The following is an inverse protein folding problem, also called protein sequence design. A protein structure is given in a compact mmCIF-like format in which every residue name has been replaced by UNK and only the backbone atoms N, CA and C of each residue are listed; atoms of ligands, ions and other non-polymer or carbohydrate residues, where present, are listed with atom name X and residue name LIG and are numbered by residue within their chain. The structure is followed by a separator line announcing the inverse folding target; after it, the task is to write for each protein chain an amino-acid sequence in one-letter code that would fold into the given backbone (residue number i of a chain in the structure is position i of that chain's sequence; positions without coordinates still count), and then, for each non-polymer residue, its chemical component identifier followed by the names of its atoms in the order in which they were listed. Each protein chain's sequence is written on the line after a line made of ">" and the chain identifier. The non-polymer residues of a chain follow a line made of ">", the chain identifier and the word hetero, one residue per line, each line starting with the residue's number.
data_IF_836229489583
#
_entry.id   IF_836229489583
#
_cell.length_a   1.000
_cell.length_b   1.000
_cell.length_c   1.000
_cell.angle_alpha   90.00
_cell.angle_beta   90.00
_cell.angle_gamma   90.00
#
_symmetry.space_group_name_H-M   'P 1'
#
loop_
_entity.id
_entity.type
_entity.pdbx_description
1 polymer ?
#
# COMPACT_ATOMS: atom_id res chain seq x y z
N UNK A 1 -6.63 -20.36 6.12
CA UNK A 1 -6.74 -19.18 6.05
C UNK A 1 -5.50 -18.38 5.34
N UNK A 2 -5.61 -17.12 4.77
CA UNK A 2 -4.55 -16.05 4.81
C UNK A 2 -4.35 -14.48 5.27
N UNK A 3 -3.21 -14.52 5.69
CA UNK A 3 -2.47 -13.32 6.30
C UNK A 3 -1.85 -12.30 4.87
N UNK A 4 -2.16 -11.14 5.24
CA UNK A 4 -1.22 -10.48 4.66
C UNK A 4 -0.56 -8.98 5.61
N UNK A 5 0.99 -8.98 5.44
CA UNK A 5 1.49 -8.01 6.30
C UNK A 5 2.29 -7.51 5.53
N UNK A 6 2.78 -6.06 5.86
CA UNK A 6 3.73 -5.04 5.54
C UNK A 6 5.01 -5.50 5.80
N UNK A 7 6.18 -5.09 5.11
CA UNK A 7 7.63 -5.27 5.55
C UNK A 7 8.17 -4.59 4.93
N UNK A 8 9.20 -3.63 5.67
CA UNK A 8 10.28 -2.92 4.70
C UNK A 8 11.09 -3.43 3.86
N UNK A 9 11.99 -3.19 2.84
CA UNK A 9 12.77 -3.85 1.92
C UNK A 9 13.84 -4.50 2.46
N UNK A 10 14.60 -3.92 3.84
CA UNK A 10 15.47 -4.71 4.48
C UNK A 10 15.28 -5.65 5.47
N UNK A 11 13.96 -5.53 5.90
CA UNK A 11 13.21 -6.87 6.70
C UNK A 11 13.01 -7.90 5.93
N UNK A 12 12.30 -7.43 4.39
CA UNK A 12 12.25 -8.90 3.42
C UNK A 12 13.68 -9.43 2.81
N UNK A 13 14.85 -9.17 2.61
CA UNK A 13 15.77 -9.50 2.76
C UNK A 13 16.40 -10.19 3.81
N UNK A 14 15.72 -9.80 5.55
CA UNK A 14 15.95 -10.85 6.33
C UNK A 14 15.13 -12.17 6.30
N UNK A 15 13.94 -12.21 5.83
CA UNK A 15 12.90 -12.98 5.98
C UNK A 15 13.64 -13.84 4.70
N UNK A 16 13.87 -14.00 3.71
CA UNK A 16 14.06 -14.43 2.58
C UNK A 16 15.11 -15.43 2.99
N UNK A 17 16.66 -14.48 3.15
CA UNK A 17 17.38 -15.41 3.74
C UNK A 17 18.69 -15.41 1.86
N UNK A 18 19.82 -16.01 2.23
CA UNK A 18 20.68 -16.39 1.31
C UNK A 18 19.95 -17.07 0.62
N UNK A 19 19.69 -16.85 -0.98
CA UNK A 19 18.84 -17.97 -1.54
C UNK A 19 17.52 -18.55 -1.49
N UNK A 20 16.86 -17.89 -0.28
CA UNK A 20 15.56 -18.20 -0.10
C UNK A 20 16.17 -19.41 0.93
N UNK A 21 16.63 -19.43 1.69
CA UNK A 21 16.97 -20.42 2.82
C UNK A 21 16.50 -20.04 4.26
N UNK A 22 16.08 -18.89 4.51
CA UNK A 22 15.59 -18.74 5.90
C UNK A 22 14.02 -18.62 5.29
N UNK A 23 13.46 -18.26 4.61
CA UNK A 23 11.48 -18.74 4.27
C UNK A 23 11.51 -19.84 3.71
N UNK A 24 12.54 -20.44 3.56
CA UNK A 24 12.12 -22.08 3.36
C UNK A 24 12.23 -22.96 4.35
N UNK A 25 13.08 -22.47 5.46
CA UNK A 25 13.08 -23.01 6.62
C UNK A 25 12.35 -22.90 7.52
N UNK A 26 11.04 -22.02 7.24
CA UNK A 26 10.50 -21.18 8.16
C UNK A 26 9.08 -22.09 7.32
N UNK A 27 8.67 -22.31 6.33
CA UNK A 27 7.75 -23.12 6.27
C UNK A 27 7.93 -24.47 6.14
N UNK A 28 9.31 -24.89 6.61
CA UNK A 28 9.12 -26.38 6.74
C UNK A 28 9.17 -26.72 7.91
N UNK A 29 9.56 -25.80 8.66
CA UNK A 29 9.36 -25.81 10.34
C UNK A 29 7.46 -25.61 10.78
N UNK A 30 7.10 -25.34 9.90
CA UNK A 30 5.63 -24.51 10.61
C UNK A 30 4.59 -25.08 9.27
N UNK A 31 5.05 -25.23 8.28
CA UNK A 31 3.78 -25.73 7.31
C UNK A 31 2.99 -25.07 7.06
N UNK A 32 3.05 -23.44 7.62
CA UNK A 32 2.65 -22.67 6.91
C UNK A 32 3.73 -22.36 5.32
N UNK A 33 2.28 -21.70 4.26
CA UNK A 33 2.65 -20.68 2.72
C UNK A 33 3.41 -19.50 3.24
N UNK A 34 4.44 -19.66 2.86
CA UNK A 34 5.12 -17.85 2.68
C UNK A 34 5.10 -17.21 1.59
N UNK A 35 4.66 -16.23 1.10
CA UNK A 35 4.82 -15.62 -0.16
C UNK A 35 5.26 -13.87 -0.15
N UNK A 36 6.36 -13.81 -0.42
CA UNK A 36 6.21 -11.97 -1.00
C UNK A 36 6.19 -11.72 -2.15
N UNK A 37 5.40 -10.36 -1.98
CA UNK A 37 5.40 -9.63 -3.35
C UNK A 37 7.16 -9.34 -4.11
N UNK A 38 6.97 -9.05 -5.25
CA UNK A 38 8.32 -8.81 -6.13
C UNK A 38 8.95 -7.65 -5.87
N UNK A 39 10.25 -7.40 -5.73
CA UNK A 39 10.97 -6.47 -5.41
C UNK A 39 10.04 -4.97 -6.04
N UNK A 40 9.18 -4.84 -6.67
CA UNK A 40 8.71 -3.90 -7.95
C UNK A 40 6.89 -3.87 -7.23
N UNK A 41 6.73 -4.80 -6.88
CA UNK A 41 5.37 -4.83 -5.45
C UNK A 41 5.40 -4.27 -4.53
N UNK A 42 4.98 -3.36 -4.20
CA UNK A 42 4.68 -2.42 -2.68
C UNK A 42 3.47 -2.24 -2.26
N UNK A 43 3.00 -2.05 -1.20
CA UNK A 43 2.10 -1.64 -1.07
C UNK A 43 2.21 -0.33 -1.26
N UNK A 44 0.74 -0.13 -2.32
CA UNK A 44 0.34 1.40 -2.64
C UNK A 44 0.35 2.58 -1.66
N UNK A 45 1.36 3.64 -1.51
CA UNK A 45 1.71 4.30 -0.93
C UNK A 45 2.59 4.57 0.56
N UNK A 46 3.61 3.06 -0.11
CA UNK A 46 4.80 2.65 0.82
C UNK A 46 5.21 2.39 -0.12
N UNK A 47 6.58 2.20 0.29
CA UNK A 47 7.64 0.90 0.21
C UNK A 47 7.90 -0.45 0.24
N UNK A 48 6.93 -0.68 1.25
CA UNK A 48 6.85 -1.69 2.16
C UNK A 48 6.40 -3.08 0.88
N UNK A 49 6.87 -3.97 1.12
CA UNK A 49 6.74 -5.44 0.36
C UNK A 49 5.10 -5.98 1.37
N UNK A 50 4.53 -6.62 0.58
CA UNK A 50 3.45 -7.55 1.01
C UNK A 50 3.84 -9.03 0.90
N UNK A 51 4.00 -9.60 2.52
CA UNK A 51 3.99 -10.54 2.93
C UNK A 51 2.32 -11.60 2.86
N UNK A 52 2.03 -12.64 1.99
CA UNK A 52 0.91 -13.47 2.60
C UNK A 52 1.39 -14.66 2.88
N UNK A 53 1.18 -15.13 4.05
CA UNK A 53 1.03 -16.24 4.82
C UNK A 53 -0.35 -17.07 4.56
N UNK A 54 -0.27 -18.64 4.23
CA UNK A 54 -1.03 -19.11 4.00
C UNK A 54 -1.39 -20.70 4.75
N UNK A 55 -2.47 -21.31 5.45
CA UNK A 55 -2.17 -22.36 6.22
C UNK A 55 -3.55 -22.09 7.12
N UNK A 56 -3.26 -23.50 8.07
CA UNK A 56 -4.00 -23.19 9.72
C UNK A 56 -4.06 -21.87 10.41
N UNK A 57 -4.78 -21.50 11.37
CA UNK A 57 -4.68 -20.35 12.20
C UNK A 57 -3.19 -21.20 13.09
N UNK A 58 -2.63 -22.14 13.54
CA UNK A 58 -1.50 -22.34 14.05
C UNK A 58 -0.18 -22.26 13.52
N UNK A 59 -0.34 -22.68 12.21
CA UNK A 59 1.15 -22.35 11.49
C UNK A 59 0.97 -21.08 11.14
N UNK A 60 0.22 -20.78 11.24
CA UNK A 60 0.64 -18.99 10.76
C UNK A 60 0.76 -17.80 12.08
N UNK A 61 0.38 -18.35 13.19
CA UNK A 61 1.06 -17.96 14.24
C UNK A 61 2.56 -17.90 14.71
N UNK A 62 2.89 -19.63 14.35
CA UNK A 62 3.75 -20.14 14.35
C UNK A 62 4.97 -19.51 13.39
N UNK A 63 4.49 -19.30 12.05
CA UNK A 63 5.81 -18.73 11.12
C UNK A 63 5.44 -16.81 11.54
N UNK A 64 4.80 -16.21 11.70
CA UNK A 64 4.85 -14.99 12.68
C UNK A 64 5.39 -14.74 13.70
N UNK A 65 5.40 -15.74 14.67
CA UNK A 65 6.30 -15.76 15.64
C UNK A 65 8.22 -16.01 15.16
N UNK A 66 8.73 -16.49 13.90
CA UNK A 66 10.26 -16.98 13.52
C UNK A 66 10.06 -15.90 12.80
N UNK A 67 9.48 -14.93 12.31
CA UNK A 67 9.76 -13.83 11.48
C UNK A 67 9.81 -12.63 12.37
N UNK A 68 8.98 -12.19 13.13
CA UNK A 68 8.52 -11.26 14.16
C UNK A 68 10.05 -11.71 14.81
N UNK A 69 10.53 -12.75 16.11
CA UNK A 69 11.99 -13.05 16.16
C UNK A 69 13.03 -12.37 15.94
N UNK A 70 12.58 -12.48 14.56
CA UNK A 70 14.12 -12.66 13.58
C UNK A 70 13.55 -10.65 13.32
N UNK A 71 13.05 -10.28 12.99
CA UNK A 71 13.01 -9.00 13.28
C UNK A 71 13.45 -7.97 14.23
N UNK A 72 12.90 -8.48 15.47
CA UNK A 72 13.12 -8.29 17.10
C UNK A 72 15.04 -8.34 16.95
N UNK A 73 15.79 -9.64 16.80
CA UNK A 73 16.98 -9.73 16.78
C UNK A 73 17.65 -8.81 15.93
N UNK A 74 17.20 -8.28 14.59
CA UNK A 74 17.60 -7.96 13.27
C UNK A 74 17.60 -6.52 13.81
N UNK A 75 16.88 -5.79 14.58
CA UNK A 75 16.58 -4.82 15.29
C UNK A 75 15.57 -3.52 13.55
N UNK A 76 15.06 -4.66 13.21
CA UNK A 76 14.01 -4.09 12.01
C UNK A 76 12.28 -4.43 12.21
N UNK A 77 11.89 -3.59 11.71
CA UNK A 77 10.13 -3.40 11.87
C UNK A 77 9.58 -2.78 13.75
N UNK A 78 10.40 -2.00 13.44
CA UNK A 78 10.30 -1.33 15.34
C UNK A 78 9.58 0.43 14.88
N UNK A 79 8.80 0.18 15.55
CA UNK A 79 8.06 1.90 15.79
C UNK A 79 9.10 3.16 16.40
N UNK A 80 8.81 4.43 16.54
CA UNK A 80 9.25 5.56 16.64
C UNK A 80 10.09 5.56 18.17
N UNK A 81 9.35 4.88 18.94
CA UNK A 81 9.55 4.44 20.17
C UNK A 81 10.87 3.28 20.61
N UNK A 82 10.84 2.66 19.74
CA UNK A 82 11.83 1.42 19.36
C UNK A 82 10.76 -0.23 19.93
N UNK A 83 9.91 0.49 20.07
CA UNK A 83 8.72 -0.90 20.18
C UNK A 83 8.69 -1.98 18.43
N UNK A 84 8.58 -3.55 19.04
CA UNK A 84 8.18 -4.05 17.71
C UNK A 84 6.91 -3.61 17.11
N UNK A 85 6.72 -3.50 15.63
CA UNK A 85 5.50 -3.35 15.08
C UNK A 85 5.28 -4.55 13.85
N UNK A 86 3.99 -4.49 13.94
CA UNK A 86 3.43 -5.08 12.02
C UNK A 86 2.46 -4.56 11.84
N UNK A 87 2.25 -4.35 10.81
CA UNK A 87 1.33 -4.15 10.25
C UNK A 87 0.55 -4.78 9.10
N UNK A 88 -0.87 -5.90 9.62
CA UNK A 88 -1.50 -6.21 8.98
C UNK A 88 -2.41 -5.39 7.61
N UNK A 89 -2.68 -6.03 6.69
CA UNK A 89 -3.46 -5.73 5.19
C UNK A 89 -4.86 -6.12 5.45
N UNK A 90 -5.61 -6.03 5.77
CA UNK A 90 -6.92 -6.11 5.86
C UNK A 90 -8.39 -5.58 4.90
N UNK A 91 -9.02 -6.29 4.19
CA UNK A 91 -9.73 -6.01 2.90
C UNK A 91 -10.58 -4.97 3.68
N UNK A 92 -10.69 -3.85 2.93
CA UNK A 92 -12.30 -2.81 4.06
C UNK A 92 -13.01 -3.36 3.92
N UNK A 93 -13.95 -4.14 3.32
CA UNK A 93 -14.88 -4.90 3.52
C UNK A 93 -14.85 -6.14 4.81
N UNK A 94 -13.82 -6.26 5.21
CA UNK A 94 -13.61 -6.96 6.76
C UNK A 94 -13.72 -6.06 7.79
N UNK A 95 -13.25 -5.01 7.62
CA UNK A 95 -12.55 -4.09 8.48
C UNK A 95 -13.89 -3.71 9.94
N UNK A 96 -15.39 -4.12 9.28
CA UNK A 96 -16.30 -3.61 9.98
C UNK A 96 -16.11 -4.89 11.03
N UNK A 97 -16.09 -6.24 10.91
CA UNK A 97 -15.97 -7.52 11.76
C UNK A 97 -14.45 -7.21 13.02
N UNK A 98 -13.87 -6.53 12.60
CA UNK A 98 -12.69 -6.26 13.19
C UNK A 98 -13.21 -5.29 14.53
N UNK A 99 -13.81 -4.21 14.07
CA UNK A 99 -13.84 -2.72 14.51
C UNK A 99 -15.03 -3.04 15.81
N UNK A 100 -16.11 -3.79 15.19
CA UNK A 100 -17.21 -4.32 15.93
C UNK A 100 -18.23 -3.38 16.21
N UNK A 101 -19.18 -3.20 16.64
CA UNK A 101 -20.31 -2.52 17.08
C UNK A 101 -19.84 -1.16 17.86
N UNK A 102 -19.59 0.28 17.50
CA UNK A 102 -18.92 1.56 17.84
C UNK A 102 -17.96 1.04 18.42
N UNK A 103 -16.95 0.05 18.36
CA UNK A 103 -15.42 -0.22 17.99
C UNK A 103 -15.23 -1.23 19.40
N UNK A 104 -16.19 -1.63 19.38
CA UNK A 104 -15.96 -2.35 20.68
C UNK A 104 -15.16 -3.63 20.78
N UNK A 105 -15.27 -4.06 19.79
CA UNK A 105 -14.39 -5.62 19.40
C UNK A 105 -13.23 -5.04 19.41
N UNK A 106 -12.68 -4.05 18.51
CA UNK A 106 -11.24 -3.63 18.92
C UNK A 106 -10.49 -3.47 20.31
N UNK A 107 -11.28 -2.46 20.38
CA UNK A 107 -11.10 -2.20 22.29
C UNK A 107 -11.14 -3.16 23.20
N UNK A 108 -11.68 -4.61 22.79
CA UNK A 108 -11.28 -5.75 23.83
C UNK A 108 -9.93 -6.38 23.08
N UNK A 109 -9.55 -6.09 21.66
CA UNK A 109 -8.63 -6.90 21.20
C UNK A 109 -7.42 -6.33 22.16
N UNK A 110 -7.23 -4.57 22.26
CA UNK A 110 -6.24 -3.87 22.66
C UNK A 110 -6.19 -4.14 24.66
N UNK A 111 -7.11 -4.61 25.30
CA UNK A 111 -7.38 -4.51 26.31
C UNK A 111 -6.84 -6.28 26.35
N UNK A 112 -7.27 -7.31 25.98
CA UNK A 112 -6.91 -8.79 25.90
C UNK A 112 -5.45 -9.03 25.39
N UNK A 113 -4.96 -8.24 24.37
CA UNK A 113 -3.73 -8.48 23.83
C UNK A 113 -2.86 -7.61 24.80
N UNK A 114 -3.05 -6.49 25.37
CA UNK A 114 -2.08 -5.46 25.49
C UNK A 114 -1.53 -4.81 24.61
N UNK A 115 -1.41 -5.18 23.56
CA UNK A 115 -0.74 -4.35 22.18
C UNK A 115 -1.62 -3.06 21.99
N UNK A 116 -0.85 -1.55 21.37
CA UNK A 116 -1.58 -0.66 20.89
C UNK A 116 -1.93 -1.50 19.07
N UNK A 117 -3.13 -1.16 18.76
CA UNK A 117 -3.73 -1.69 17.52
C UNK A 117 -4.50 -0.34 16.71
N UNK A 118 -4.05 -0.31 15.84
CA UNK A 118 -4.67 1.23 15.14
C UNK A 118 -4.90 0.76 13.54
N UNK A 119 -6.09 0.67 12.98
CA UNK A 119 -6.81 0.83 12.25
C UNK A 119 -6.99 2.31 10.91
N UNK A 120 -6.43 2.53 10.03
CA UNK A 120 -6.12 3.07 9.08
C UNK A 120 -7.71 3.77 8.50
N UNK A 121 -7.17 5.11 8.80
CA UNK A 121 -9.11 5.89 8.33
C UNK A 121 -9.10 5.02 6.90
N UNK A 122 -10.44 5.14 6.70
CA UNK A 122 -11.18 4.73 5.51
C UNK A 122 -10.50 5.58 4.40
N UNK A 123 -11.06 7.20 4.83
CA UNK A 123 -10.22 8.04 3.52
C UNK A 123 -9.05 8.40 3.43
N UNK A 124 -8.04 7.63 3.98
CA UNK A 124 -6.84 7.18 3.19
C UNK A 124 -6.30 6.39 2.91
N UNK A 125 -7.18 5.42 2.28
CA UNK A 125 -6.87 4.91 1.39
C UNK A 125 -6.72 5.23 0.02
N UNK A 126 -5.58 4.08 -0.48
CA UNK A 126 -5.40 4.65 -2.11
C UNK A 126 -6.06 4.14 -3.14
N UNK A 127 -6.40 5.29 -4.38
CA UNK A 127 -7.13 5.21 -5.19
C UNK A 127 -6.66 3.41 -5.78
N UNK A 128 -7.83 2.70 -5.92
CA UNK A 128 -7.37 1.39 -6.47
C UNK A 128 -7.48 0.51 -5.42
N UNK A 129 -6.55 0.93 -4.25
CA UNK A 129 -6.17 -0.40 -2.97
C UNK A 129 -7.89 -0.49 -2.17
N UNK A 130 -8.39 -1.57 -2.18
CA UNK A 130 -9.56 -1.39 -1.41
C UNK A 130 -9.04 -2.59 0.23
N UNK A 131 -7.83 -2.35 0.50
CA UNK A 131 -7.34 -2.86 1.56
C UNK A 131 -6.96 -1.49 2.80
N UNK A 132 -6.87 -1.89 3.96
CA UNK A 132 -6.42 -1.19 4.90
C UNK A 132 -5.52 -1.24 5.83
N UNK A 133 -4.65 -1.04 6.45
CA UNK A 133 -3.66 -1.29 7.68
C UNK A 133 -4.05 -1.18 8.84
N UNK A 134 -3.72 -2.48 9.85
CA UNK A 134 -3.47 -2.49 10.72
C UNK A 134 -3.02 -2.78 11.65
N UNK A 135 -2.24 -1.55 12.07
CA UNK A 135 -1.10 -1.36 12.84
C UNK A 135 -0.76 -1.67 14.35
N UNK A 136 -0.42 -2.50 14.69
CA UNK A 136 -0.03 -3.48 16.38
C UNK A 136 1.51 -3.28 16.84
N UNK A 137 1.96 -2.81 17.49
CA UNK A 137 2.67 -2.03 18.43
C UNK A 137 2.84 -2.61 19.88
N UNK A 138 3.56 -3.08 20.55
CA UNK A 138 3.94 -3.87 21.44
C UNK A 138 5.09 -5.08 21.18
N UNK A 139 5.14 -5.59 23.06
CA UNK A 139 5.89 -6.79 22.86
C UNK A 139 5.60 -7.88 22.03
N UNK A 140 6.89 -9.13 21.40
CA UNK A 140 6.18 -10.11 20.41
C UNK A 140 4.89 -11.07 21.14
N UNK A 141 4.59 -11.00 22.25
CA UNK A 141 3.72 -11.66 22.90
C UNK A 141 2.70 -10.86 22.62
N UNK A 142 2.54 -9.83 23.09
CA UNK A 142 1.42 -9.08 22.70
C UNK A 142 0.64 -8.60 21.31
N UNK A 143 1.73 -8.65 20.19
CA UNK A 143 1.89 -8.74 18.82
C UNK A 143 0.61 -9.74 18.19
N UNK A 144 1.56 -11.04 18.75
CA UNK A 144 1.30 -12.36 18.82
C UNK A 144 -0.49 -12.91 19.06
N UNK A 145 -0.65 -11.95 20.26
CA UNK A 145 -1.93 -12.14 20.67
C UNK A 145 -2.92 -11.60 19.96
N UNK A 146 -2.73 -10.14 19.72
CA UNK A 146 -3.76 -9.12 18.73
C UNK A 146 -3.78 -9.72 17.73
N UNK A 147 -2.64 -10.37 17.37
CA UNK A 147 -3.01 -11.02 15.66
C UNK A 147 -3.58 -12.31 15.51
N UNK A 148 -3.64 -13.19 17.02
CA UNK A 148 -4.51 -14.30 17.22
C UNK A 148 -6.54 -14.02 17.09
N UNK A 149 -6.61 -13.16 17.89
CA UNK A 149 -7.86 -12.37 17.80
C UNK A 149 -8.27 -11.86 16.48
N UNK A 150 -7.21 -11.11 16.07
CA UNK A 150 -8.15 -10.11 14.27
C UNK A 150 -7.95 -11.39 13.31
N UNK A 151 -7.27 -12.58 13.64
CA UNK A 151 -6.80 -13.74 12.55
C UNK A 151 -8.56 -14.64 12.83
N UNK A 152 -8.70 -14.81 13.93
CA UNK A 152 -9.48 -15.70 14.43
C UNK A 152 -11.31 -14.91 14.12
N UNK A 153 -10.96 -13.90 14.43
CA UNK A 153 -12.40 -13.10 14.08
C UNK A 153 -12.49 -12.73 12.58
N UNK A 154 -11.22 -12.46 11.44
CA UNK A 154 -11.33 -12.34 10.12
C UNK A 154 -11.84 -13.92 9.42
N UNK A 155 -11.61 -14.98 10.50
CA UNK A 155 -11.66 -16.68 10.11
C UNK A 155 -13.27 -16.97 9.92
N UNK A 156 -13.58 -16.04 10.68
CA UNK A 156 -15.11 -16.03 10.97
C UNK A 156 -16.06 -15.12 9.94
N UNK A 157 -15.61 -14.37 9.37
CA UNK A 157 -16.13 -13.48 8.22
C UNK A 157 -16.05 -14.52 7.06
N UNK A 158 -17.44 -14.57 6.28
CA UNK A 158 -17.50 -15.55 5.03
C UNK A 158 -16.86 -14.50 3.99
N UNK A 159 -17.00 -13.19 4.02
CA UNK A 159 -16.75 -12.94 2.73
C UNK A 159 -15.23 -12.51 2.65
N UNK A 160 -14.02 -12.62 4.04
CA UNK A 160 -13.22 -12.46 3.91
C UNK A 160 -11.99 -13.40 3.32
N UNK A 161 -11.96 -14.73 3.05
CA UNK A 161 -11.64 -15.46 2.37
C UNK A 161 -11.53 -15.19 0.81
N UNK A 162 -12.88 -14.65 -0.04
CA UNK A 162 -12.66 -13.82 -1.29
C UNK A 162 -12.32 -13.40 -1.24
N UNK A 163 -12.30 -12.01 -0.50
CA UNK A 163 -12.04 -10.75 -0.73
C UNK A 163 -10.14 -10.59 -0.52
N UNK A 164 -10.09 -11.11 0.60
CA UNK A 164 -8.21 -11.31 0.50
C UNK A 164 -7.69 -12.53 -0.92
N UNK A 165 -8.20 -13.13 -1.41
CA UNK A 165 -7.81 -14.07 -2.49
C UNK A 165 -7.66 -12.93 -3.89
N UNK A 166 -8.87 -12.01 -3.97
CA UNK A 166 -9.11 -10.72 -5.15
C UNK A 166 -7.68 -10.27 -5.56
N UNK A 167 -7.50 -9.66 -4.22
CA UNK A 167 -6.28 -8.54 -4.11
C UNK A 167 -4.80 -9.43 -4.00
N UNK A 168 -4.21 -10.03 -4.69
CA UNK A 168 -3.46 -10.87 -5.02
C UNK A 168 -2.08 -10.52 -5.55
N UNK A 169 -2.41 -9.35 -5.91
CA UNK A 169 -1.26 -8.33 -6.94
C UNK A 169 -1.71 -7.04 -6.75
N UNK A 170 -0.68 -6.00 -5.84
CA UNK A 170 -0.61 -4.51 -5.51
C UNK A 170 0.15 -3.99 -7.05
N UNK A 171 0.36 -4.77 -7.85
CA UNK A 171 0.89 -4.49 -9.01
C UNK A 171 0.07 -2.76 -9.70
N UNK A 172 1.00 -2.08 -9.69
CA UNK A 172 0.50 -0.46 -10.11
C UNK A 172 0.13 -1.01 -11.64
N UNK A 173 -1.25 -1.23 -12.30
CA UNK A 173 -1.40 -1.56 -13.03
C UNK A 173 -1.60 -0.44 -14.26
N UNK A 174 -0.13 -0.46 -14.95
CA UNK A 174 -0.71 0.74 -16.02
C UNK A 174 -1.77 0.30 -17.17
N UNK A 175 -2.55 1.26 -16.81
CA UNK A 175 -3.61 1.72 -18.04
C UNK A 175 -4.13 1.41 -18.86
N UNK A 176 -2.93 0.87 -19.74
CA UNK A 176 -2.33 0.36 -20.73
C UNK A 176 -2.14 -0.62 -21.91
N UNK A 177 -2.44 -1.76 -20.24
CA UNK A 177 -2.54 -3.38 -20.36
C UNK A 177 -4.00 -3.38 -20.86
N UNK A 178 -5.09 -3.06 -21.08
CA UNK A 178 -6.25 -3.50 -21.01
C UNK A 178 -6.83 -2.67 -22.40
N UNK A 179 -6.19 -2.83 -22.92
CA UNK A 179 -6.29 -3.27 -24.68
C UNK A 179 -5.33 -3.77 -26.00
N UNK A 180 -5.58 -5.41 -26.25
CA UNK A 180 -5.25 -5.96 -27.39
C UNK A 180 -5.28 -7.20 -27.67
N UNK A 181 -6.57 -7.72 -27.34
CA UNK A 181 -6.86 -8.82 -28.47
C UNK A 181 -8.00 -8.78 -29.95
N UNK A 182 -7.07 -8.69 -30.60
CA UNK A 182 -7.84 -8.83 -31.96
C UNK A 182 -6.81 -8.23 -33.35
N UNK A 183 -6.11 -9.12 -34.15
CA UNK A 183 -5.99 -9.09 -34.98
C UNK A 183 -4.45 -8.96 -35.47
N UNK A 184 -3.66 -9.51 -36.16
CA UNK A 184 -2.95 -9.66 -37.30
C UNK A 184 -2.98 -8.82 -38.42
N UNK A 185 -2.13 -7.93 -38.63
CA UNK A 185 -1.66 -7.26 -40.21
C UNK A 185 -0.27 -6.41 -39.77
N UNK A 186 0.79 -7.21 -40.56
CA UNK A 186 2.04 -6.76 -41.18
C UNK A 186 1.86 -5.47 -41.77
N UNK A 187 2.90 -4.72 -41.53
CA UNK A 187 3.62 -3.42 -41.78
C UNK A 187 4.62 -2.91 -41.32
N UNK A 188 5.18 -3.27 -41.88
CA UNK A 188 6.88 -2.51 -41.83
C UNK A 188 6.79 -1.16 -42.28
N UNK A 189 6.99 0.07 -41.00
CA UNK A 189 7.62 0.71 -41.31
C UNK A 189 8.29 1.75 -40.10
N UNK A 190 9.47 1.73 -40.04
CA UNK A 190 10.64 2.55 -39.00
C UNK A 190 10.37 3.26 -38.92
N UNK A 191 10.30 4.03 -37.49
CA UNK A 191 10.85 5.19 -36.94
C UNK A 191 11.49 4.92 -35.07
N UNK A 192 12.39 5.35 -34.97
CA UNK A 192 13.10 4.94 -33.92
C UNK A 192 12.34 5.99 -32.45
N UNK A 193 11.80 5.63 -32.15
CA UNK A 193 11.08 5.71 -30.50
C UNK A 193 12.11 5.37 -29.37
N UNK A 194 12.32 6.57 -28.87
CA UNK A 194 13.41 6.43 -27.54
C UNK A 194 13.11 5.14 -26.84
N UNK A 195 14.41 4.89 -26.28
CA UNK A 195 13.92 3.30 -25.51
C UNK A 195 13.69 3.53 -24.22
N UNK A 196 12.90 3.10 -23.66
CA UNK A 196 12.29 2.34 -22.24
C UNK A 196 13.54 2.12 -21.31
N UNK A 197 13.85 3.59 -20.55
CA UNK A 197 15.00 2.79 -19.62
C UNK A 197 14.34 1.74 -18.55
N UNK A 198 15.22 0.89 -18.42
CA UNK A 198 14.09 -0.52 -17.72
C UNK A 198 14.25 0.24 -15.92
N UNK A 199 14.06 1.27 -15.78
CA UNK A 199 14.13 2.19 -14.42
C UNK A 199 12.76 2.94 -13.79
N UNK A 200 12.17 2.94 -14.99
CA UNK A 200 10.55 4.01 -14.85
C UNK A 200 9.82 3.51 -14.00
N UNK A 201 8.88 3.97 -13.18
CA UNK A 201 7.77 3.51 -11.99
C UNK A 201 7.04 4.74 -12.80
N UNK A 202 5.62 3.87 -12.41
CA UNK A 202 4.07 5.36 -12.65
C UNK A 202 3.66 4.72 -11.84
N UNK A 203 3.26 6.01 -10.82
CA UNK A 203 1.89 6.21 -9.62
C UNK A 203 0.83 6.86 -10.54
N UNK A 204 -0.72 6.53 -10.53
CA UNK A 204 -1.80 6.95 -10.72
C UNK A 204 -2.44 7.93 -9.13
N UNK A 205 -2.77 8.87 -9.08
CA UNK A 205 -3.03 9.78 -8.02
C UNK A 205 -4.23 10.79 -8.61
N UNK A 206 -5.28 11.16 -8.14
CA UNK A 206 -6.54 11.25 -8.49
C UNK A 206 -6.51 12.57 -6.88
N UNK A 207 -7.29 14.26 -8.05
CA UNK A 207 -7.15 15.18 -7.65
C UNK A 207 -8.84 15.67 -7.97
N UNK A 208 -9.15 15.90 -6.79
CA UNK A 208 -10.60 16.85 -7.36
C UNK A 208 -10.53 17.71 -7.95
N UNK A 209 -11.49 17.95 -9.40
CA UNK A 209 -11.47 18.61 -10.59
C UNK A 209 -11.74 19.87 -10.05
N UNK A 210 -12.29 20.76 -9.19
CA UNK A 210 -11.63 21.67 -8.09
C UNK A 210 -10.64 22.32 -7.80
N UNK A 211 -9.89 21.27 -7.89
CA UNK A 211 -8.52 21.73 -7.24
C UNK A 211 -7.05 21.54 -8.11
N UNK A 212 -7.60 20.94 -9.36
CA UNK A 212 -6.51 20.77 -10.46
C UNK A 212 -5.88 21.82 -11.03
N UNK A 213 -6.80 22.75 -11.11
CA UNK A 213 -6.53 24.39 -11.60
C UNK A 213 -5.39 25.07 -10.88
N UNK A 214 -5.66 25.04 -9.18
CA UNK A 214 -4.67 24.88 -8.91
C UNK A 214 -3.61 24.57 -8.40
N UNK A 215 -3.29 22.54 -9.00
CA UNK A 215 -2.59 22.32 -8.56
C UNK A 215 -1.41 22.19 -10.07
N UNK A 216 -1.95 22.60 -10.81
CA UNK A 216 -1.45 23.16 -12.06
C UNK A 216 -0.79 24.40 -12.21
N UNK A 217 -0.95 24.75 -11.09
CA UNK A 217 -0.61 26.86 -11.75
C UNK A 217 -0.92 27.46 -13.02
N UNK A 218 -0.34 28.84 -12.30
CA UNK A 218 -0.93 29.47 -13.85
C UNK A 218 -0.05 29.38 -14.77
N UNK A 219 -0.56 28.22 -16.29
CA UNK A 219 -0.21 28.32 -17.21
C UNK A 219 0.59 26.47 -17.28
N UNK A 220 0.24 26.17 -15.90
CA UNK A 220 1.31 25.00 -15.47
C UNK A 220 2.37 25.17 -14.81
N UNK A 221 2.71 26.33 -14.30
CA UNK A 221 3.91 26.07 -13.82
C UNK A 221 4.25 25.88 -13.09
N UNK A 222 3.45 25.28 -11.53
CA UNK A 222 3.86 24.98 -10.93
C UNK A 222 3.76 23.40 -11.21
N UNK A 223 3.02 22.36 -11.68
CA UNK A 223 3.63 21.05 -12.29
C UNK A 223 4.74 20.92 -12.99
N UNK A 224 5.38 21.75 -13.94
CA UNK A 224 6.73 21.72 -14.61
C UNK A 224 7.50 22.25 -13.69
N UNK A 225 7.62 23.33 -12.38
CA UNK A 225 8.42 22.56 -11.47
C UNK A 225 8.20 21.82 -10.96
N UNK A 226 7.49 20.90 -10.46
CA UNK A 226 7.25 19.44 -9.90
C UNK A 226 8.42 18.96 -10.42
N UNK A 227 7.97 18.66 -12.12
CA UNK A 227 8.43 17.84 -12.70
C UNK A 227 9.91 17.69 -12.87
N UNK A 228 10.38 19.28 -12.90
CA UNK A 228 11.80 19.33 -12.93
C UNK A 228 12.38 19.50 -11.60
N UNK A 229 11.96 19.03 -10.48
CA UNK A 229 12.46 19.21 -9.32
C UNK A 229 12.81 17.55 -9.34
N UNK A 230 11.72 16.90 -9.59
CA UNK A 230 11.50 15.14 -8.92
C UNK A 230 12.16 14.40 -10.27
N UNK A 231 12.45 15.40 -11.49
CA UNK A 231 12.54 13.98 -12.63
C UNK A 231 12.00 13.64 -12.95
N UNK A 232 10.48 13.73 -13.11
CA UNK A 232 9.47 13.08 -13.70
C UNK A 232 8.79 13.44 -14.42
N UNK A 233 7.48 12.77 -15.05
CA UNK A 233 6.53 13.34 -16.00
C UNK A 233 5.49 13.12 -15.69
N UNK A 234 5.08 14.11 -15.01
CA UNK A 234 3.37 14.25 -14.57
C UNK A 234 2.51 14.68 -15.47
N UNK A 235 1.16 13.67 -15.85
CA UNK A 235 0.07 13.89 -16.80
C UNK A 235 -0.91 13.77 -16.15
N UNK A 236 -1.82 14.78 -16.13
CA UNK A 236 -3.17 15.13 -15.57
C UNK A 236 -4.19 14.83 -16.73
N UNK A 237 -5.40 14.12 -16.74
CA UNK A 237 -6.26 13.36 -17.59
C UNK A 237 -7.21 14.95 -18.21
N UNK A 238 -7.92 15.06 -19.33
CA UNK A 238 -8.97 15.64 -19.63
C UNK A 238 -9.65 15.96 -18.68
N UNK A 239 -10.79 17.05 -19.39
CA UNK A 239 -11.01 17.72 -18.37
C UNK A 239 -12.59 16.87 -18.27
N UNK A 240 -12.85 15.98 -18.95
CA UNK A 240 -14.35 14.99 -19.28
C UNK A 240 -13.50 13.53 -18.81
N UNK A 241 -12.20 13.53 -18.48
CA UNK A 241 -11.54 11.66 -18.07
C UNK A 241 -11.36 11.90 -16.89
N UNK A 242 -12.86 11.51 -15.89
CA UNK A 242 -12.80 11.53 -14.55
C UNK A 242 -12.77 10.37 -14.38
N UNK A 243 -12.25 9.78 -12.82
CA UNK A 243 -11.80 8.74 -12.00
C UNK A 243 -13.41 7.94 -11.59
N UNK A 244 -14.02 6.87 -12.46
CA UNK A 244 -14.93 6.09 -12.05
C UNK A 244 -15.85 6.40 -11.25
N UNK A 245 -17.00 7.20 -11.46
CA UNK A 245 -17.97 7.50 -10.66
C UNK A 245 -17.80 8.28 -9.78
N UNK A 246 -16.43 9.42 -10.14
CA UNK A 246 -16.36 10.48 -9.00
C UNK A 246 -15.86 12.03 -9.56
N UNK A 247 -15.84 13.16 -9.78
CA UNK A 247 -15.14 14.17 -9.81
C UNK A 247 -13.93 14.91 -10.10
N UNK A 248 -12.89 13.08 -9.15
CA UNK A 248 -11.54 13.58 -9.41
C UNK A 248 -11.09 13.02 -10.75
N UNK A 249 -10.05 13.78 -11.20
CA UNK A 249 -9.21 13.58 -12.38
C UNK A 249 -8.08 13.05 -12.35
N UNK A 250 -7.58 12.16 -13.42
CA UNK A 250 -6.57 11.26 -12.96
C UNK A 250 -4.74 12.16 -12.86
N UNK A 251 -4.16 11.76 -12.36
CA UNK A 251 -3.11 12.43 -12.24
C UNK A 251 -1.59 10.75 -12.48
N UNK A 252 -1.40 10.86 -13.36
CA UNK A 252 -0.13 10.26 -13.78
C UNK A 252 0.99 10.64 -13.11
N UNK A 253 2.02 10.13 -12.67
CA UNK A 253 3.54 10.70 -12.16
C UNK A 253 4.89 9.31 -12.59
N UNK A 254 5.33 9.48 -13.33
CA UNK A 254 6.09 8.66 -13.94
C UNK A 254 7.54 9.05 -14.07
N UNK A 255 8.49 8.31 -13.63
CA UNK A 255 9.96 8.26 -14.17
C UNK A 255 10.72 7.37 -12.61
N UNK A 256 12.40 8.08 -12.43
CA UNK A 256 12.65 6.97 -11.15
C UNK A 256 11.85 6.91 -10.02
N UNK A 257 11.94 6.03 -9.11
CA UNK A 257 11.23 5.72 -8.24
C UNK A 257 11.68 6.54 -6.99
N UNK A 258 12.52 6.83 -7.03
CA UNK A 258 12.65 8.24 -6.13
C UNK A 258 12.28 9.54 -6.35
N UNK A 259 11.94 9.66 -7.57
CA UNK A 259 11.52 11.05 -8.49
C UNK A 259 10.12 10.68 -8.14
N UNK A 260 9.21 9.34 -8.41
CA UNK A 260 8.28 9.48 -8.25
C UNK A 260 7.76 10.04 -6.85
N UNK A 261 7.95 9.10 -5.54
CA UNK A 261 8.08 9.54 -4.37
C UNK A 261 8.29 11.25 -4.12
N UNK A 262 9.61 12.12 -4.72
CA UNK A 262 9.59 13.51 -4.65
C UNK A 262 8.14 14.36 -4.92
N UNK A 263 7.62 13.79 -6.46
CA UNK A 263 7.03 14.63 -7.37
C UNK A 263 5.56 14.24 -6.29
N UNK A 264 5.19 13.24 -5.87
CA UNK A 264 3.86 12.39 -4.85
C UNK A 264 3.89 13.83 -3.92
N UNK A 265 5.15 13.74 -3.01
CA UNK A 265 5.22 14.26 -1.58
C UNK A 265 4.93 16.19 -2.03
N UNK A 266 5.89 16.01 -3.27
CA UNK A 266 5.35 17.64 -3.42
C UNK A 266 3.98 18.29 -4.01
N UNK A 267 3.29 17.11 -4.60
CA UNK A 267 1.91 17.34 -5.15
C UNK A 267 1.00 17.45 -3.82
N UNK A 268 1.01 16.11 -3.10
CA UNK A 268 0.17 16.06 -1.87
C UNK A 268 0.67 17.53 -0.79
N UNK A 269 1.90 18.15 -0.76
CA UNK A 269 2.24 18.98 0.16
C UNK A 269 1.58 20.37 -0.43
N UNK A 270 0.95 20.91 -1.59
CA UNK A 270 0.65 21.70 -2.40
C UNK A 270 -0.86 21.44 -2.03
N UNK A 271 -1.26 20.11 -2.39
CA UNK A 271 -2.86 19.83 -2.19
C UNK A 271 -3.51 20.26 -0.66
N UNK A 272 -2.50 19.95 0.22
CA UNK A 272 -2.80 20.22 1.94
C UNK A 272 -2.68 21.88 1.86
N UNK A 273 -1.76 22.55 1.18
CA UNK A 273 -1.93 23.89 1.35
C UNK A 273 -2.98 24.49 1.04
N UNK A 274 -3.48 24.27 -0.09
CA UNK A 274 -4.60 25.02 -1.23
C UNK A 274 -5.74 24.57 -0.37
N UNK A 275 -6.08 23.60 0.18
CA UNK A 275 -7.28 23.38 0.68
C UNK A 275 -7.42 23.54 2.52
N UNK A 276 -6.44 23.86 3.20
CA UNK A 276 -6.17 25.07 4.11
C UNK A 276 -6.62 26.37 4.18
N UNK A 277 -6.02 27.08 2.73
CA UNK A 277 -6.71 28.32 2.04
C UNK A 277 -7.82 28.36 1.81
N UNK A 278 -8.64 27.29 1.24
CA UNK A 278 -10.19 27.40 1.28
C UNK A 278 -11.22 26.82 2.58
N UNK A 279 -10.67 26.15 3.83
CA UNK A 279 -11.02 26.13 5.09
C UNK A 279 -11.15 27.86 5.80
N UNK A 280 -9.96 28.46 5.44
CA UNK A 280 -10.18 29.72 6.42
C UNK A 280 -10.08 30.94 5.21
N UNK A 281 -11.38 31.57 4.81
CA UNK A 281 -10.93 32.84 4.14
C UNK A 281 -10.46 33.78 4.57
N UNK A 282 -9.76 34.98 4.69
CA UNK A 282 -8.87 35.66 5.46
C UNK A 282 -9.55 37.11 5.42
N UNK A 283 -10.05 37.27 6.48
CA UNK A 283 -10.89 39.15 5.64
C UNK A 283 -10.17 39.82 4.91
N UNK A 284 -10.96 40.76 4.12
CA UNK A 284 -10.61 41.31 3.01
C UNK A 284 -10.24 42.89 3.75
N UNK A 285 -8.52 42.90 4.11
CA UNK A 285 -8.27 44.34 4.40
C UNK A 285 -9.30 45.54 3.30
#
# INVERSE_FOLDING_TARGET
>A
MMLKFLISPSAAGSVIGKGGATINEFQALTGARVQLSRNREVFPGTNDRVVSVSGDLRAILQVLHLIMSKFVADGEEIDRTGSPQLTLVVPNGSCGCVIGKGGAKIRSFVEDSRADIKLSNQDRMFPGCNDRTLTITGSLDCILRAVALVASTLAEDPSYTTLVQRQSTYSVQSPLAMQGSGGRRSGEYGRRVGGYREDETSILVTIPDALVGAVLGRGGRTIAEIQVASGCRIKVSDRDDFFEDTTNRKVVITGPAEGVHMANYLLTQRLSVITSQMAFPQPPM
#
